data_IF_412517088666
#
_entry.id   IF_412517088666
#
_cell.length_a   1.000
_cell.length_b   1.000
_cell.length_c   1.000
_cell.angle_alpha   90.00
_cell.angle_beta   90.00
_cell.angle_gamma   90.00
#
_symmetry.space_group_name_H-M   'P 1'
#
loop_
_entity.id
_entity.type
_entity.pdbx_description
1 polymer ?
#
# COMPACT_ATOMS: atom_id res chain seq x y z
N UNK A 1 -1.78 10.17 -16.93
CA UNK A 1 -0.30 9.93 -15.96
C UNK A 1 -0.11 11.38 -15.10
N UNK A 2 -0.87 11.38 -14.10
CA UNK A 2 -0.89 12.61 -13.24
C UNK A 2 0.42 13.58 -13.56
N UNK A 3 1.92 13.16 -13.39
CA UNK A 3 3.17 13.26 -13.11
C UNK A 3 3.55 13.65 -14.40
N UNK A 4 2.79 13.41 -15.85
CA UNK A 4 3.04 13.66 -16.89
C UNK A 4 3.81 15.11 -17.27
N UNK A 5 3.27 16.02 -16.64
CA UNK A 5 3.50 17.90 -16.53
C UNK A 5 4.20 18.30 -16.19
N UNK A 6 4.74 17.29 -14.64
CA UNK A 6 5.65 18.06 -13.53
C UNK A 6 7.17 17.88 -13.94
N UNK A 7 7.29 18.79 -14.18
CA UNK A 7 8.48 19.03 -14.43
C UNK A 7 9.93 18.80 -13.68
N UNK A 8 9.66 19.36 -12.42
CA UNK A 8 10.42 19.25 -11.28
C UNK A 8 10.85 17.59 -11.08
N UNK A 9 10.22 16.48 -11.27
CA UNK A 9 9.83 15.01 -11.03
C UNK A 9 10.86 14.22 -12.23
N UNK A 10 11.12 13.24 -11.40
CA UNK A 10 11.87 12.34 -12.61
C UNK A 10 10.73 11.24 -12.61
N UNK A 11 10.17 11.51 -13.34
CA UNK A 11 9.51 9.48 -13.34
C UNK A 11 9.85 8.22 -13.97
N UNK A 12 9.66 7.30 -13.28
CA UNK A 12 10.20 6.31 -13.50
C UNK A 12 9.37 4.95 -13.77
N UNK A 13 8.33 4.50 -14.73
CA UNK A 13 7.69 3.51 -14.95
C UNK A 13 8.59 2.28 -14.99
N UNK A 14 7.84 1.36 -13.98
CA UNK A 14 8.47 -0.23 -13.62
C UNK A 14 8.62 -1.17 -14.99
N UNK A 15 7.60 -0.84 -15.64
CA UNK A 15 7.07 -1.34 -16.92
C UNK A 15 6.12 -2.92 -16.42
N UNK A 16 6.20 -3.88 -17.36
CA UNK A 16 5.36 -5.00 -17.22
C UNK A 16 3.67 -5.22 -17.43
N UNK A 17 2.77 -5.82 -17.66
CA UNK A 17 1.69 -5.89 -17.73
C UNK A 17 0.94 -4.44 -17.47
N UNK A 18 -0.38 -4.29 -17.62
CA UNK A 18 -0.99 -3.76 -17.44
C UNK A 18 -2.17 -5.01 -16.52
N UNK A 19 -2.36 -4.81 -15.47
CA UNK A 19 -3.10 -5.16 -14.81
C UNK A 19 -4.71 -4.43 -14.25
N UNK A 20 -5.82 -4.08 -15.68
CA UNK A 20 -6.84 -3.15 -15.55
C UNK A 20 -7.88 -3.30 -14.25
N UNK A 21 -7.77 -4.47 -13.61
CA UNK A 21 -8.63 -3.84 -12.45
C UNK A 21 -8.01 -3.29 -11.34
N UNK A 22 -6.76 -3.41 -11.32
CA UNK A 22 -6.12 -2.57 -10.15
C UNK A 22 -5.63 -1.69 -10.30
N UNK A 23 -5.26 -0.95 -12.17
CA UNK A 23 -5.16 -0.38 -12.66
C UNK A 23 -3.05 -0.03 -12.29
N UNK A 24 -2.63 -1.37 -12.48
CA UNK A 24 -1.22 -1.31 -12.39
C UNK A 24 -0.17 -2.01 -13.07
N UNK A 25 1.36 -1.82 -13.20
CA UNK A 25 1.81 -3.27 -13.39
C UNK A 25 2.05 -3.77 -12.75
N UNK A 26 2.27 -4.93 -13.59
CA UNK A 26 2.65 -6.62 -12.88
C UNK A 26 2.90 -7.32 -13.85
N UNK A 27 3.57 -8.42 -13.35
CA UNK A 27 4.05 -9.84 -14.08
C UNK A 27 5.80 -9.75 -13.48
N UNK A 28 6.98 -10.18 -14.39
CA UNK A 28 8.15 -10.76 -14.10
C UNK A 28 8.90 -9.72 -14.02
N UNK A 29 8.77 -8.69 -15.32
CA UNK A 29 9.16 -7.69 -15.40
C UNK A 29 9.61 -6.37 -13.90
N UNK A 30 7.96 -6.13 -13.42
CA UNK A 30 7.73 -5.29 -12.36
C UNK A 30 8.65 -5.17 -11.52
N UNK A 31 7.96 -7.04 -10.89
CA UNK A 31 8.86 -7.63 -9.79
C UNK A 31 10.64 -7.56 -9.95
N UNK A 32 11.12 -7.72 -10.61
CA UNK A 32 12.33 -7.95 -11.43
C UNK A 32 13.05 -6.18 -10.99
N UNK A 33 12.39 -5.15 -11.80
CA UNK A 33 12.60 -3.72 -11.14
C UNK A 33 12.56 -3.52 -10.08
N UNK A 34 11.23 -3.92 -9.25
CA UNK A 34 11.49 -3.17 -7.78
C UNK A 34 12.26 -4.00 -6.53
N UNK A 35 12.83 -5.28 -7.31
CA UNK A 35 13.56 -6.05 -6.51
C UNK A 35 15.14 -5.83 -6.58
N UNK A 36 15.58 -4.50 -7.42
CA UNK A 36 16.25 -3.59 -7.84
C UNK A 36 16.61 -2.33 -6.89
N UNK A 37 15.38 -1.89 -6.31
CA UNK A 37 15.54 -0.85 -5.80
C UNK A 37 15.59 -0.87 -4.26
N UNK A 38 16.60 0.33 -3.63
CA UNK A 38 15.74 0.95 -2.56
C UNK A 38 15.30 2.08 -2.41
N UNK A 39 14.49 2.43 -1.80
CA UNK A 39 13.64 3.36 -1.65
C UNK A 39 13.42 4.12 -0.57
N UNK A 40 13.52 5.33 -0.20
CA UNK A 40 13.04 5.95 1.48
C UNK A 40 11.82 5.66 1.83
N UNK A 41 10.88 5.72 0.88
CA UNK A 41 9.70 5.31 1.00
C UNK A 41 8.64 5.08 -0.38
N UNK A 42 7.74 3.99 0.65
CA UNK A 42 6.38 3.34 -0.59
C UNK A 42 5.41 3.98 -0.16
N UNK A 43 4.32 4.31 -1.28
CA UNK A 43 3.24 4.32 -1.06
C UNK A 43 2.26 3.16 -1.87
N UNK A 44 1.42 2.48 -1.25
CA UNK A 44 0.86 1.77 -1.24
C UNK A 44 -1.06 1.51 -1.12
N UNK A 45 -1.72 0.69 -1.98
CA UNK A 45 -2.86 0.49 -1.15
C UNK A 45 -3.51 -0.49 -0.56
N UNK A 46 -4.79 -0.99 -0.16
CA UNK A 46 -4.91 -2.70 0.06
C UNK A 46 -6.26 -2.84 0.00
N UNK A 47 -6.73 -4.01 -0.53
CA UNK A 47 -8.12 -4.19 -0.37
C UNK A 47 -9.02 -3.91 0.70
N UNK A 48 -8.20 -4.79 1.90
CA UNK A 48 -8.88 -4.92 2.94
C UNK A 48 -8.11 -4.67 4.19
N UNK A 49 -8.15 -4.68 5.06
CA UNK A 49 -7.38 -4.18 6.73
C UNK A 49 -7.97 -4.72 7.58
N UNK A 50 -7.43 -5.98 8.54
CA UNK A 50 -7.72 -6.89 9.49
C UNK A 50 -6.99 -7.18 10.75
N UNK A 51 -6.95 -6.39 11.94
CA UNK A 51 -6.24 -6.59 12.77
C UNK A 51 -5.46 -7.89 13.12
N UNK A 52 -6.24 -9.34 12.99
CA UNK A 52 -5.92 -10.45 12.83
C UNK A 52 -5.23 -10.97 11.92
N UNK A 53 -5.25 -10.49 10.72
CA UNK A 53 -4.61 -11.36 9.29
C UNK A 53 -3.73 -10.27 8.30
N UNK A 54 -3.53 -8.91 9.45
CA UNK A 54 -3.17 -7.56 8.47
C UNK A 54 -3.47 -7.21 7.43
N UNK A 55 -2.41 -6.74 6.34
CA UNK A 55 -3.44 -6.31 4.90
C UNK A 55 -3.74 -7.36 4.11
N UNK A 56 -4.88 -7.39 3.33
CA UNK A 56 -5.48 -8.25 3.14
C UNK A 56 -5.49 -8.36 1.23
N UNK A 57 -5.74 -8.44 0.12
CA UNK A 57 -6.03 -8.56 -1.25
C UNK A 57 -6.51 -9.50 -1.67
N UNK A 58 -7.61 -9.09 -3.05
CA UNK A 58 -8.09 -9.89 -3.89
C UNK A 58 -7.00 -10.36 -5.08
N UNK A 59 -5.88 -9.69 -5.35
CA UNK A 59 -5.29 -10.36 -6.66
C UNK A 59 -4.07 -10.65 -6.30
N UNK A 60 -3.33 -11.61 -6.49
CA UNK A 60 -1.94 -12.66 -6.46
C UNK A 60 -1.05 -11.83 -7.46
N UNK A 61 -1.04 -11.38 -8.48
CA UNK A 61 -0.01 -10.39 -9.36
C UNK A 61 0.01 -9.39 -8.12
N UNK A 62 -1.44 -8.75 -8.02
CA UNK A 62 -0.64 -6.99 -7.17
C UNK A 62 0.17 -7.57 -5.44
N UNK A 63 -0.35 -8.74 -4.55
CA UNK A 63 0.36 -9.07 -4.35
C UNK A 63 2.10 -9.49 -4.50
N UNK A 64 2.33 -9.97 -5.41
CA UNK A 64 3.42 -10.19 -5.47
C UNK A 64 4.46 -8.72 -5.80
N UNK A 65 3.81 -7.67 -6.55
CA UNK A 65 4.79 -6.82 -6.66
C UNK A 65 4.59 -6.08 -4.93
N UNK A 66 3.20 -5.85 -4.54
CA UNK A 66 3.33 -5.13 -3.60
C UNK A 66 4.15 -5.70 -2.54
N UNK A 67 4.55 -6.68 -2.03
CA UNK A 67 5.27 -7.33 -1.08
C UNK A 67 6.81 -7.28 -1.13
N UNK A 68 7.62 -6.85 -2.28
CA UNK A 68 8.55 -6.42 -2.99
C UNK A 68 8.70 -5.19 -2.47
N UNK A 69 7.55 -3.92 -2.85
CA UNK A 69 7.55 -2.73 -2.82
C UNK A 69 7.86 -2.42 -1.15
N UNK A 70 7.26 -3.21 -0.12
CA UNK A 70 7.33 -3.27 1.60
C UNK A 70 8.69 -3.47 1.65
N UNK A 71 9.15 -4.69 1.40
CA UNK A 71 10.93 -5.53 1.56
C UNK A 71 11.84 -4.13 0.79
N UNK A 72 11.85 -3.52 -0.47
CA UNK A 72 12.49 -2.34 -0.20
C UNK A 72 12.84 -0.90 0.09
N UNK A 73 11.59 -1.14 0.64
CA UNK A 73 10.97 0.40 1.61
C UNK A 73 11.81 0.13 2.65
N UNK A 74 11.95 2.44 3.15
CA UNK A 74 12.78 2.21 4.21
C UNK A 74 11.65 2.61 5.20
N UNK A 75 10.72 3.28 4.50
CA UNK A 75 9.52 3.46 5.16
C UNK A 75 8.36 2.98 4.49
N UNK A 76 7.07 2.60 4.79
CA UNK A 76 6.22 2.19 4.31
C UNK A 76 4.59 2.99 4.79
N UNK A 77 4.16 3.40 4.17
CA UNK A 77 3.16 4.02 3.98
C UNK A 77 1.73 4.02 3.29
N UNK A 78 0.83 3.23 3.79
CA UNK A 78 -0.62 2.84 3.24
C UNK A 78 -1.55 3.87 3.13
N UNK A 79 -2.20 3.95 2.24
CA UNK A 79 -3.17 4.76 1.96
C UNK A 79 -4.24 3.82 1.36
N UNK A 80 -5.18 4.17 2.77
CA UNK A 80 -6.36 3.21 2.55
C UNK A 80 -7.44 4.26 3.28
N UNK A 81 -9.16 4.46 2.83
CA UNK A 81 -10.16 4.97 3.01
C UNK A 81 -10.45 4.16 4.41
N UNK A 82 -11.24 4.66 5.55
CA UNK A 82 -12.08 4.07 6.59
C UNK A 82 -12.86 2.82 6.12
N UNK A 83 -13.26 2.67 4.61
CA UNK A 83 -14.19 1.43 4.76
C UNK A 83 -12.97 0.44 4.46
N UNK A 84 -12.01 0.64 4.19
CA UNK A 84 -11.04 -0.81 4.26
C UNK A 84 -10.80 -1.84 5.17
N UNK A 85 -11.17 -1.01 6.78
CA UNK A 85 -11.10 -1.71 7.46
C UNK A 85 -12.31 -2.65 8.54
N UNK A 86 -11.89 -3.72 9.25
CA UNK A 86 -12.58 -4.56 9.57
C UNK A 86 -13.42 -5.52 8.86
N UNK A 87 -12.27 -5.52 7.59
CA UNK A 87 -12.76 -6.86 6.58
C UNK A 87 -11.48 -7.55 5.92
N UNK A 88 -11.74 -8.64 5.66
CA UNK A 88 -10.89 -9.96 5.02
C UNK A 88 -10.86 -10.08 3.45
N UNK A 89 -9.85 -9.58 2.54
CA UNK A 89 -9.95 -10.56 1.11
C UNK A 89 -9.68 -11.64 1.20
N UNK A 90 -9.24 -11.90 -0.06
CA UNK A 90 -9.02 -13.45 -0.77
C UNK A 90 -7.35 -13.94 -0.05
N UNK A 91 -6.98 -13.13 -0.01
CA UNK A 91 -5.39 -13.60 0.48
C UNK A 91 -4.48 -12.58 1.00
N UNK A 92 -3.47 -12.60 1.80
CA UNK A 92 -2.64 -11.78 2.85
C UNK A 92 -1.64 -11.35 1.89
N UNK A 93 -1.31 -9.94 2.15
CA UNK A 93 -0.38 -9.25 1.55
C UNK A 93 0.55 -8.85 2.32
N UNK A 94 0.36 -8.64 3.58
CA UNK A 94 1.81 -8.18 4.99
C UNK A 94 0.83 -8.62 6.58
N UNK A 95 1.66 -8.44 7.32
CA UNK A 95 1.44 -8.07 8.70
C UNK A 95 1.24 -6.63 9.09
N UNK A 96 0.08 -6.22 9.70
CA UNK A 96 -0.21 -4.43 10.03
C UNK A 96 1.30 -3.97 10.78
N UNK A 97 2.39 -4.69 11.25
CA UNK A 97 3.39 -4.02 11.81
C UNK A 97 4.56 -4.40 10.66
N UNK A 98 4.50 -4.50 8.87
CA UNK A 98 4.84 -3.98 8.04
C UNK A 98 4.47 -2.43 6.99
N UNK A 99 3.64 -2.16 8.02
CA UNK A 99 3.37 -0.46 7.86
C UNK A 99 3.66 0.35 9.51
N UNK A 100 4.42 1.92 8.74
CA UNK A 100 4.68 2.47 9.67
C UNK A 100 3.84 3.63 9.60
N UNK A 101 3.20 3.69 8.86
CA UNK A 101 2.31 4.87 8.65
C UNK A 101 0.91 4.50 7.76
N UNK A 102 -0.29 5.09 8.70
CA UNK A 102 -1.33 4.38 7.86
C UNK A 102 -2.31 6.18 7.24
N UNK A 103 -2.59 6.59 6.09
CA UNK A 103 -3.34 7.63 5.84
C UNK A 103 -4.63 7.40 5.57
N UNK A 104 -5.84 7.93 6.13
CA UNK A 104 -7.38 7.88 5.86
C UNK A 104 -8.14 8.50 5.63
N UNK A 105 -9.41 8.55 5.49
CA UNK A 105 -10.50 9.67 5.71
C UNK A 105 -11.14 9.71 7.24
N UNK A 106 -11.66 10.84 7.34
CA UNK A 106 -12.12 11.50 8.56
C UNK A 106 -13.14 10.71 9.28
N UNK A 107 -13.48 9.30 7.95
CA UNK A 107 -14.80 8.46 8.64
C UNK A 107 -14.38 7.66 9.41
N UNK A 108 -12.99 7.30 9.74
CA UNK A 108 -12.69 6.26 10.90
C UNK A 108 -12.80 6.77 12.14
N UNK A 109 -13.34 5.41 12.54
CA UNK A 109 -13.56 5.70 13.65
C UNK A 109 -12.15 6.02 15.26
N UNK A 110 -13.07 6.60 16.42
CA UNK A 110 -11.03 7.26 16.91
C UNK A 110 -10.40 5.64 18.08
N UNK A 111 -12.08 4.66 18.10
CA UNK A 111 -11.50 2.95 18.61
C UNK A 111 -10.72 2.51 17.53
N UNK A 112 -10.43 2.69 16.27
CA UNK A 112 -9.85 1.95 15.30
C UNK A 112 -8.42 2.71 15.30
N UNK A 113 -8.45 3.74 15.35
CA UNK A 113 -7.47 4.48 15.12
C UNK A 113 -6.75 4.63 16.49
N UNK A 114 -6.89 4.69 17.68
CA UNK A 114 -6.06 4.21 18.89
C UNK A 114 -5.60 2.60 18.94
N UNK A 115 -5.99 1.74 18.48
CA UNK A 115 -5.70 0.54 18.28
C UNK A 115 -5.03 0.36 17.40
N UNK A 116 -4.52 0.87 16.22
CA UNK A 116 -3.76 0.74 15.48
C UNK A 116 -2.30 1.79 15.70
N UNK A 117 -2.44 2.94 16.95
CA UNK A 117 -1.35 3.30 16.92
C UNK A 117 -0.93 2.98 17.89
N UNK A 118 -1.68 1.92 19.19
CA UNK A 118 -0.99 1.00 19.70
C UNK A 118 -0.15 0.29 19.47
N UNK A 119 -0.35 -0.41 18.25
CA UNK A 119 0.62 -1.54 17.52
C UNK A 119 2.25 -0.16 17.35
N UNK A 120 2.25 0.56 17.26
CA UNK A 120 3.75 1.72 16.77
C UNK A 120 3.01 2.19 15.08
N UNK A 121 2.19 2.32 14.76
CA UNK A 121 1.46 2.64 13.73
C UNK A 121 1.28 4.07 13.59
N UNK A 122 1.72 4.78 12.96
CA UNK A 122 1.40 6.32 12.95
C UNK A 122 -0.10 6.10 12.10
N UNK A 123 -1.26 6.99 12.53
CA UNK A 123 -2.32 7.50 11.55
C UNK A 123 -2.35 8.68 11.57
N UNK A 124 -2.40 9.08 10.12
CA UNK A 124 -2.63 10.49 9.53
C UNK A 124 -4.33 10.13 9.00
N UNK A 125 -4.80 11.68 9.84
CA UNK A 125 -6.67 11.82 9.02
C UNK A 125 -6.65 12.42 8.47
N UNK A 126 -6.58 12.59 7.04
CA UNK A 126 -6.90 13.42 6.05
C UNK A 126 -8.19 13.97 6.18
N UNK A 127 -8.84 15.50 6.22
CA UNK A 127 -9.81 15.71 6.10
C UNK A 127 -10.59 15.51 5.10
N UNK A 128 -11.68 15.71 4.26
CA UNK A 128 -12.24 15.39 2.74
C UNK A 128 -13.11 16.93 2.83
#
# INVERSE_FOLDING_TARGET
NEFADASNVTVVSTGGTLNRPGFCLVGHETEEFVRGLHVDKTFLSTKAISVEYGLTEGDLANIAVKKLMIAAAKQVILLADSSKFGSVAFAQLAPLSAIDVIVTDDRISPEQVTEIEELGIKVIVAGT
#
